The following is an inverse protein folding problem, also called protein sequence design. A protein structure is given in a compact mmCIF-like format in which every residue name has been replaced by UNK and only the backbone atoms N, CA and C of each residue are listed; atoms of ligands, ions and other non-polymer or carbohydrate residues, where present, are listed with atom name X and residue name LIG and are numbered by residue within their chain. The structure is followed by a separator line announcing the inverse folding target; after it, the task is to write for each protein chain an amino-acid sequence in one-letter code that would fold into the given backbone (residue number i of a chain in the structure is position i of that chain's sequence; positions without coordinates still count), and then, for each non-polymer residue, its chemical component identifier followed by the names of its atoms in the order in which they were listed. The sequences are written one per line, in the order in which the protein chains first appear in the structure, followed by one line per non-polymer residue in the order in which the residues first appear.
data_IF_344823267464
#
_entry.id   IF_344823267464
#
_cell.length_a   1.000
_cell.length_b   1.000
_cell.length_c   1.000
_cell.angle_alpha   90.00
_cell.angle_beta   90.00
_cell.angle_gamma   90.00
#
_symmetry.space_group_name_H-M   'P 1'
#
loop_
_entity.id
_entity.type
_entity.pdbx_description
1 polymer ?
#
# COMPACT_ATOMS: atom_id res chain seq x y z
N UNK A 1 60.55 -48.52 -32.37
CA UNK A 1 59.85 -48.15 -30.71
C UNK A 1 59.40 -47.38 -31.19
N UNK A 2 57.72 -46.94 -30.63
CA UNK A 2 56.89 -46.07 -30.47
C UNK A 2 57.28 -44.53 -31.47
N UNK A 3 55.84 -44.65 -31.94
CA UNK A 3 54.27 -44.00 -31.88
C UNK A 3 53.64 -42.77 -32.01
N UNK A 4 53.05 -42.68 -33.16
CA UNK A 4 52.48 -41.07 -33.76
C UNK A 4 52.03 -40.25 -32.16
N UNK A 5 52.40 -39.28 -32.50
CA UNK A 5 50.55 -38.40 -33.12
C UNK A 5 50.99 -36.93 -33.51
N UNK A 6 49.63 -36.69 -34.44
CA UNK A 6 49.90 -34.66 -34.52
C UNK A 6 48.97 -34.47 -33.45
N UNK A 7 49.30 -33.19 -33.03
CA UNK A 7 48.37 -32.57 -32.20
C UNK A 7 48.29 -31.15 -33.26
N UNK A 8 47.02 -30.74 -33.96
CA UNK A 8 46.68 -29.34 -34.30
C UNK A 8 45.41 -29.31 -32.72
N UNK A 9 45.72 -27.95 -32.28
CA UNK A 9 44.30 -27.20 -31.98
C UNK A 9 44.11 -25.48 -31.71
N UNK A 10 43.98 -25.04 -32.81
CA UNK A 10 43.30 -23.51 -32.24
C UNK A 10 42.04 -23.84 -31.17
N UNK A 11 41.97 -22.64 -30.25
CA UNK A 11 41.46 -22.57 -29.16
C UNK A 11 41.38 -20.89 -29.06
N UNK A 12 40.54 -20.25 -29.32
CA UNK A 12 39.83 -19.05 -29.53
C UNK A 12 38.56 -19.31 -28.99
N UNK A 13 37.69 -19.19 -27.46
CA UNK A 13 36.54 -19.08 -27.58
C UNK A 13 36.05 -17.81 -26.32
N UNK A 14 36.21 -16.74 -26.74
CA UNK A 14 35.04 -15.78 -26.16
C UNK A 14 34.20 -16.27 -25.18
N UNK A 15 33.97 -15.71 -24.06
CA UNK A 15 32.88 -15.26 -22.84
C UNK A 15 31.43 -14.96 -23.23
N UNK A 16 30.55 -15.88 -23.94
CA UNK A 16 29.11 -15.56 -24.21
C UNK A 16 28.60 -15.93 -22.57
N UNK A 17 27.94 -14.70 -21.83
CA UNK A 17 27.09 -15.08 -21.12
C UNK A 17 25.88 -15.90 -21.38
N UNK A 18 25.65 -17.06 -20.80
CA UNK A 18 24.06 -17.76 -20.69
C UNK A 18 23.01 -17.38 -20.38
N UNK A 19 21.83 -17.92 -20.63
CA UNK A 19 20.49 -16.85 -20.05
C UNK A 19 20.25 -17.10 -18.72
N UNK A 20 20.17 -15.53 -18.47
CA UNK A 20 19.77 -15.34 -16.71
C UNK A 20 18.63 -16.42 -16.32
N UNK A 21 18.92 -17.12 -15.49
CA UNK A 21 17.64 -17.61 -15.04
C UNK A 21 16.40 -16.69 -14.79
N UNK A 22 15.30 -17.58 -14.83
CA UNK A 22 14.11 -16.75 -14.62
C UNK A 22 14.21 -15.89 -13.18
N UNK A 23 14.72 -16.87 -11.89
CA UNK A 23 15.18 -16.46 -10.47
C UNK A 23 15.89 -15.34 -10.84
N UNK A 24 17.54 -15.47 -11.49
CA UNK A 24 18.20 -14.11 -11.60
C UNK A 24 17.93 -12.89 -12.31
N UNK A 25 16.88 -13.20 -13.27
CA UNK A 25 16.17 -11.88 -13.38
C UNK A 25 14.77 -11.01 -12.89
N UNK A 26 14.31 -11.93 -11.76
CA UNK A 26 13.66 -11.35 -10.60
C UNK A 26 13.88 -10.99 -9.66
N UNK A 27 15.09 -11.53 -9.18
CA UNK A 27 16.05 -10.92 -7.66
C UNK A 27 17.16 -9.66 -8.34
N UNK A 28 16.80 -9.20 -10.39
CA UNK A 28 17.39 -8.02 -10.46
C UNK A 28 16.96 -6.63 -10.62
N UNK A 29 15.24 -7.32 -10.20
CA UNK A 29 14.16 -5.77 -10.49
C UNK A 29 14.12 -5.19 -9.43
N UNK A 30 14.22 -4.17 -9.56
CA UNK A 30 14.39 -2.83 -8.65
C UNK A 30 13.52 -1.70 -8.71
N UNK A 31 12.37 -1.18 -8.42
CA UNK A 31 11.14 -0.63 -8.83
C UNK A 31 9.84 -0.45 -7.45
N UNK A 32 9.21 0.68 -8.06
CA UNK A 32 7.47 0.54 -7.37
C UNK A 32 6.73 0.20 -8.52
N UNK A 33 5.61 -0.66 -8.14
CA UNK A 33 4.45 -1.33 -9.34
C UNK A 33 3.38 -1.01 -8.23
N UNK A 34 1.98 -1.37 -8.80
CA UNK A 34 0.84 -1.38 -8.10
C UNK A 34 -0.06 -2.72 -8.37
N UNK A 35 -0.48 -3.65 -6.92
CA UNK A 35 -1.12 -4.83 -7.49
C UNK A 35 -2.76 -4.22 -6.92
N UNK A 36 -3.85 -5.04 -7.14
CA UNK A 36 -5.02 -4.71 -6.90
C UNK A 36 -5.10 -5.84 -6.01
N UNK A 37 -5.44 -5.31 -4.15
CA UNK A 37 -5.75 -5.85 -3.18
C UNK A 37 -7.55 -6.10 -3.50
N UNK A 38 -7.64 -7.31 -3.48
CA UNK A 38 -9.82 -7.60 -3.23
C UNK A 38 -9.58 -7.37 -1.62
N UNK A 39 -10.73 -6.94 -1.38
CA UNK A 39 -11.93 -7.35 -0.18
C UNK A 39 -11.26 -8.73 0.53
N UNK A 40 -11.06 -8.52 2.52
CA UNK A 40 -11.32 -9.38 2.65
C UNK A 40 -9.45 -9.72 3.42
N UNK A 41 -8.72 -10.36 2.62
CA UNK A 41 -7.02 -9.96 3.06
C UNK A 41 -6.00 -9.27 3.06
N UNK A 42 -5.14 -9.41 4.55
CA UNK A 42 -4.80 -7.76 4.87
C UNK A 42 -3.67 -8.03 3.54
N UNK A 43 -3.07 -6.30 3.40
CA UNK A 43 -1.73 -6.20 2.99
C UNK A 43 -0.72 -7.04 2.82
N UNK A 44 -0.30 -7.54 4.16
CA UNK A 44 0.60 -8.31 4.07
C UNK A 44 0.04 -9.98 3.58
N UNK A 45 -1.08 -10.18 3.53
CA UNK A 45 -1.25 -11.76 3.37
C UNK A 45 -1.28 -11.24 2.00
N UNK A 46 -1.69 -10.39 0.61
CA UNK A 46 -1.97 -10.23 -0.71
C UNK A 46 -0.08 -10.32 -0.65
N UNK A 47 0.64 -9.13 -0.08
CA UNK A 47 2.27 -8.82 -0.51
C UNK A 47 2.97 -10.97 -0.36
N UNK A 48 2.58 -11.34 0.50
CA UNK A 48 2.87 -12.31 0.82
C UNK A 48 2.83 -13.71 -0.28
N UNK A 49 1.34 -13.54 -0.98
CA UNK A 49 0.81 -14.68 -2.16
C UNK A 49 1.24 -13.93 -3.43
N UNK A 50 1.68 -12.52 -3.41
CA UNK A 50 2.10 -12.31 -4.69
C UNK A 50 3.70 -12.61 -4.84
N UNK A 51 4.38 -12.34 -3.79
CA UNK A 51 5.67 -13.05 -2.82
C UNK A 51 5.87 -14.81 -3.77
N UNK A 52 5.19 -15.17 -3.48
CA UNK A 52 5.08 -16.85 -3.64
C UNK A 52 4.50 -17.42 -4.93
N UNK A 53 3.88 -16.65 -5.47
CA UNK A 53 3.54 -16.43 -6.85
C UNK A 53 4.64 -16.78 -7.97
N UNK A 54 5.20 -15.56 -7.54
CA UNK A 54 6.47 -15.38 -8.47
C UNK A 54 7.31 -16.04 -8.11
N UNK A 55 7.82 -16.10 -7.06
CA UNK A 55 8.78 -17.64 -6.90
C UNK A 55 8.56 -19.07 -7.51
N UNK A 56 7.67 -19.28 -7.58
CA UNK A 56 6.50 -20.23 -8.06
C UNK A 56 7.05 -20.08 -9.57
N UNK A 57 6.36 -19.26 -10.34
CA UNK A 57 6.87 -19.09 -11.31
C UNK A 57 8.60 -19.02 -12.22
N UNK A 58 9.22 -18.69 -10.68
CA UNK A 58 10.81 -18.81 -11.15
C UNK A 58 11.23 -20.18 -10.91
N UNK A 59 10.69 -20.74 -10.99
CA UNK A 59 11.26 -22.25 -10.14
C UNK A 59 11.88 -22.68 -9.14
N UNK A 60 11.81 -21.99 -8.29
CA UNK A 60 11.97 -22.35 -6.52
C UNK A 60 10.60 -23.28 -6.15
N UNK A 61 11.35 -24.08 -5.91
CA UNK A 61 10.53 -25.20 -5.05
C UNK A 61 10.60 -24.81 -3.57
N UNK A 62 9.74 -24.56 -2.97
CA UNK A 62 9.16 -24.85 -1.37
C UNK A 62 10.36 -24.30 -0.46
N UNK A 63 10.53 -22.76 0.26
CA UNK A 63 11.12 -22.16 0.91
C UNK A 63 10.51 -22.69 2.32
N UNK A 64 10.92 -24.02 2.99
CA UNK A 64 10.23 -24.05 4.26
C UNK A 64 10.63 -23.38 4.90
N UNK A 65 9.09 -24.04 6.06
CA UNK A 65 8.96 -22.25 6.82
C UNK A 65 9.67 -22.18 8.22
N UNK A 66 10.78 -22.94 8.63
CA UNK A 66 11.16 -23.19 9.84
C UNK A 66 12.99 -23.12 9.43
N UNK A 67 13.66 -22.57 8.66
CA UNK A 67 14.92 -21.96 8.81
C UNK A 67 14.77 -20.79 8.45
N UNK A 68 15.64 -19.50 9.06
CA UNK A 68 15.99 -18.49 9.04
C UNK A 68 16.02 -18.06 7.31
N UNK A 69 14.63 -17.42 6.76
CA UNK A 69 14.49 -17.52 5.41
C UNK A 69 15.57 -17.05 4.59
N UNK A 70 15.98 -17.37 3.62
CA UNK A 70 17.02 -17.18 2.34
C UNK A 70 16.24 -15.87 2.61
N UNK A 71 16.08 -14.33 1.94
CA UNK A 71 15.38 -13.23 1.67
C UNK A 71 15.05 -13.95 -0.25
N UNK A 72 14.94 -15.08 -0.63
CA UNK A 72 15.01 -15.09 -2.42
C UNK A 72 14.22 -13.73 -3.36
N UNK A 73 13.56 -12.98 -2.53
CA UNK A 73 13.70 -11.54 -2.90
C UNK A 73 12.64 -10.42 -2.03
N UNK A 74 13.33 -9.46 -1.95
CA UNK A 74 12.75 -8.46 -1.00
C UNK A 74 11.46 -7.43 -1.82
N UNK A 75 10.52 -7.62 -0.64
CA UNK A 75 9.34 -7.19 -1.14
C UNK A 75 8.65 -6.37 -0.14
N UNK A 76 8.16 -5.06 -0.34
CA UNK A 76 7.23 -4.15 0.82
C UNK A 76 6.25 -3.90 0.14
N UNK A 77 5.41 -2.89 0.89
CA UNK A 77 4.41 -2.01 0.31
C UNK A 77 4.31 -0.74 1.11
N UNK A 78 3.58 0.02 0.25
CA UNK A 78 3.48 1.82 0.39
C UNK A 78 2.57 2.27 1.35
N UNK A 79 1.90 1.42 2.23
CA UNK A 79 1.01 2.10 2.61
C UNK A 79 -0.28 0.59 3.04
N UNK A 80 -0.59 0.26 4.14
CA UNK A 80 -1.63 -0.35 4.29
C UNK A 80 -2.85 -0.18 4.26
N UNK A 81 -3.25 -0.90 3.47
CA UNK A 81 -5.25 -1.01 2.89
C UNK A 81 -5.51 -1.97 3.81
N UNK A 82 -6.69 -1.51 4.70
CA UNK A 82 -7.37 -2.20 5.70
C UNK A 82 -8.21 -3.43 4.64
N UNK A 83 -8.16 -4.55 5.50
CA UNK A 83 -8.70 -5.84 4.96
C UNK A 83 -9.81 -5.84 4.70
N UNK A 84 -11.25 -4.97 4.88
CA UNK A 84 -12.23 -4.76 4.31
C UNK A 84 -12.07 -3.69 3.14
N UNK A 85 -10.91 -3.35 2.65
CA UNK A 85 -10.97 -2.10 1.49
C UNK A 85 -10.18 -2.63 0.26
N UNK A 86 -10.81 -2.70 -0.70
CA UNK A 86 -10.20 -2.73 -2.00
C UNK A 86 -9.21 -1.67 -2.86
N UNK A 87 -8.55 -1.61 -3.62
CA UNK A 87 -7.73 -1.40 -4.91
C UNK A 87 -6.70 -1.35 -4.82
N UNK A 88 -5.88 -0.04 -4.97
CA UNK A 88 -4.55 -0.10 -5.41
C UNK A 88 -3.41 -0.43 -3.85
N UNK A 89 -2.60 -1.21 -4.41
CA UNK A 89 -2.14 -1.82 -3.23
C UNK A 89 -0.09 -1.55 -3.94
N UNK A 90 0.47 -0.14 -3.85
CA UNK A 90 2.20 -0.02 -4.49
C UNK A 90 2.82 -0.63 -3.61
N UNK A 91 3.65 -1.28 -4.30
CA UNK A 91 4.70 -2.36 -3.95
C UNK A 91 6.07 -2.04 -4.49
N UNK A 92 7.41 -2.19 -3.98
CA UNK A 92 8.40 -2.10 -4.03
C UNK A 92 8.85 -3.36 -4.07
N UNK A 93 9.90 -3.42 -5.10
CA UNK A 93 10.91 -4.93 -5.32
C UNK A 93 12.17 -4.64 -4.93
N UNK A 94 13.13 -5.16 -4.45
CA UNK A 94 14.62 -5.01 -4.60
C UNK A 94 14.63 -3.22 -3.78
N UNK A 95 15.76 -2.27 -4.33
CA UNK A 95 15.74 -1.11 -3.67
C UNK A 95 14.62 -0.65 -4.06
N UNK A 96 13.81 -0.60 -4.82
CA UNK A 96 12.12 -0.23 -5.06
C UNK A 96 11.77 -0.28 -3.65
N UNK A 97 12.20 -0.75 -2.71
CA UNK A 97 11.66 -1.04 -1.24
C UNK A 97 11.78 0.24 -0.61
N UNK A 98 13.19 1.12 -0.46
CA UNK A 98 13.63 2.36 -0.27
C UNK A 98 12.77 3.47 -0.67
N UNK A 99 11.60 3.30 -1.49
CA UNK A 99 11.15 4.21 -2.25
C UNK A 99 9.66 4.42 -1.43
N UNK A 100 9.59 3.33 -0.31
CA UNK A 100 8.01 3.25 -0.27
C UNK A 100 7.63 4.23 1.37
N UNK A 101 8.64 4.76 1.70
CA UNK A 101 8.36 5.77 2.70
C UNK A 101 8.21 6.88 1.87
N UNK A 102 8.02 7.31 0.76
CA UNK A 102 7.51 8.44 -0.25
C UNK A 102 5.54 7.90 -0.35
N UNK A 103 5.49 7.08 -0.64
CA UNK A 103 4.19 6.36 -0.90
C UNK A 103 3.63 6.60 0.36
N UNK A 104 3.82 6.16 1.56
CA UNK A 104 3.25 6.73 2.96
C UNK A 104 2.97 8.01 2.77
N UNK A 105 4.01 9.00 2.52
CA UNK A 105 3.39 10.48 2.94
C UNK A 105 2.69 11.17 1.43
N UNK A 106 2.67 10.63 0.55
CA UNK A 106 1.85 10.93 -1.00
C UNK A 106 0.63 10.71 -0.63
N UNK A 107 0.37 11.62 -2.46
CA UNK A 107 -1.24 11.38 -2.12
C UNK A 107 -2.14 10.47 -2.58
N UNK A 108 -3.49 9.92 -1.59
CA UNK A 108 -4.23 8.66 -1.98
C UNK A 108 -5.27 9.92 -2.74
N UNK A 109 -5.93 8.80 -3.22
CA UNK A 109 -8.07 8.86 -3.19
C UNK A 109 -8.44 7.59 -3.29
N UNK A 110 -9.59 7.82 -2.56
CA UNK A 110 -10.36 7.09 -2.19
C UNK A 110 -12.19 6.99 -2.50
N UNK A 111 -12.45 6.07 -3.24
CA UNK A 111 -14.37 6.08 -3.12
C UNK A 111 -14.36 5.50 -1.84
N UNK A 112 -15.43 5.70 -1.07
CA UNK A 112 -16.13 5.62 -0.09
C UNK A 112 -17.53 5.48 0.59
N UNK A 113 -18.29 4.40 0.31
CA UNK A 113 -19.41 4.17 0.93
C UNK A 113 -19.60 4.21 2.18
N UNK A 114 -20.10 5.02 3.07
CA UNK A 114 -20.70 5.34 4.19
C UNK A 114 -22.28 4.80 4.32
N UNK A 115 -22.64 4.35 5.63
CA UNK A 115 -23.86 4.12 6.16
C UNK A 115 -24.46 4.92 7.46
N UNK A 116 -25.03 5.91 7.00
CA UNK A 116 -25.76 6.72 8.67
C UNK A 116 -26.85 5.47 9.23
N UNK A 117 -27.13 6.14 10.72
CA UNK A 117 -27.71 5.79 11.25
C UNK A 117 -26.83 4.41 12.20
N UNK A 118 -26.07 4.29 11.78
CA UNK A 118 -24.96 3.00 12.44
C UNK A 118 -23.49 3.58 12.57
N UNK A 119 -23.21 3.17 14.47
CA UNK A 119 -21.49 3.14 14.54
C UNK A 119 -21.55 2.32 14.90
N UNK A 120 -19.70 1.43 14.62
CA UNK A 120 -19.21 0.38 15.04
C UNK A 120 -18.05 -0.02 15.58
N UNK A 121 -17.70 -0.57 16.27
CA UNK A 121 -16.19 -0.29 16.83
C UNK A 121 -15.13 -0.12 16.15
N UNK A 122 -14.89 -0.67 14.78
CA UNK A 122 -14.01 -0.87 13.81
C UNK A 122 -14.23 0.81 13.14
N UNK A 123 -15.35 1.29 13.23
CA UNK A 123 -15.80 2.35 12.18
C UNK A 123 -15.65 2.02 10.80
N UNK A 124 -15.85 0.59 10.66
CA UNK A 124 -16.27 0.19 8.70
C UNK A 124 -17.22 -0.71 9.45
N UNK A 125 -17.88 -1.82 9.03
CA UNK A 125 -18.53 -2.83 8.57
C UNK A 125 -18.32 -4.20 8.94
N UNK A 126 -17.28 -4.16 9.29
CA UNK A 126 -16.66 -5.96 9.71
C UNK A 126 -16.55 -5.66 10.96
N UNK A 127 -16.96 -4.01 11.87
CA UNK A 127 -17.15 -4.05 13.43
C UNK A 127 -18.38 -4.53 14.06
N UNK A 128 -18.85 -4.69 15.43
CA UNK A 128 -19.83 -4.88 16.02
C UNK A 128 -20.59 -3.63 16.24
N UNK A 129 -21.94 -3.43 15.75
CA UNK A 129 -22.52 -2.17 15.66
C UNK A 129 -22.84 -1.74 17.34
N UNK A 130 -21.99 -0.30 17.44
CA UNK A 130 -22.19 -0.13 19.25
C UNK A 130 -23.24 1.39 19.60
N UNK A 131 -23.53 1.86 18.35
CA UNK A 131 -24.60 2.86 18.52
C UNK A 131 -25.39 2.70 17.49
N UNK A 132 -26.76 3.18 17.38
CA UNK A 132 -27.72 3.73 16.39
C UNK A 132 -28.64 4.88 16.44
N UNK A 133 -28.61 5.31 15.58
CA UNK A 133 -29.20 7.14 15.50
C UNK A 133 -30.24 6.92 14.46
N UNK A 134 -31.32 8.00 14.59
CA UNK A 134 -31.95 8.38 13.44
C UNK A 134 -31.15 9.18 12.40
N UNK A 135 -31.66 8.88 11.07
CA UNK A 135 -30.98 9.94 10.25
C UNK A 135 -31.86 10.29 9.13
N UNK A 136 -33.16 10.26 9.26
CA UNK A 136 -34.49 10.85 8.26
C UNK A 136 -34.29 12.41 8.91
N UNK A 137 -33.68 12.72 9.37
CA UNK A 137 -33.45 14.41 9.15
C UNK A 137 -32.24 15.20 8.34
N UNK A 138 -31.44 14.36 8.15
CA UNK A 138 -30.03 14.63 7.16
C UNK A 138 -30.51 14.98 5.80
N UNK A 139 -30.27 16.13 5.35
CA UNK A 139 -30.58 16.09 3.57
C UNK A 139 -29.22 16.10 2.67
N UNK A 140 -29.20 16.22 1.59
CA UNK A 140 -27.93 16.47 0.85
C UNK A 140 -26.99 17.46 0.90
N UNK A 141 -27.90 18.45 1.43
CA UNK A 141 -27.20 19.75 1.23
C UNK A 141 -26.79 19.91 2.88
N UNK A 142 -26.86 19.30 3.75
CA UNK A 142 -26.99 19.01 5.08
C UNK A 142 -25.37 18.44 4.86
N UNK A 143 -25.02 17.68 4.30
CA UNK A 143 -24.05 16.28 3.94
C UNK A 143 -22.88 17.41 3.20
N UNK A 144 -23.34 18.06 2.24
CA UNK A 144 -22.46 18.93 1.61
C UNK A 144 -21.75 20.34 2.30
N UNK A 145 -22.38 21.12 3.22
CA UNK A 145 -22.50 21.54 4.10
C UNK A 145 -21.33 21.27 5.31
N UNK A 146 -21.49 20.39 5.62
CA UNK A 146 -20.48 19.16 6.40
C UNK A 146 -19.41 18.76 6.39
N UNK A 147 -19.43 18.78 4.68
CA UNK A 147 -18.17 17.95 4.07
C UNK A 147 -17.23 19.22 3.61
N UNK A 148 -17.44 20.88 4.25
CA UNK A 148 -16.51 21.65 3.93
C UNK A 148 -15.50 22.04 5.36
N UNK A 149 -16.11 21.15 6.40
CA UNK A 149 -15.21 21.42 8.08
C UNK A 149 -14.59 19.82 7.77
N UNK A 150 -14.04 19.01 7.24
CA UNK A 150 -13.55 17.86 6.66
C UNK A 150 -12.50 18.54 5.87
N UNK A 151 -12.71 19.41 5.06
CA UNK A 151 -11.27 19.74 3.64
C UNK A 151 -10.51 20.74 4.21
N UNK A 152 -9.66 20.56 3.13
CA UNK A 152 -8.20 21.38 3.76
C UNK A 152 -7.36 20.67 5.22
N UNK A 153 -6.73 21.41 5.80
CA UNK A 153 -5.91 20.89 6.83
C UNK A 153 -6.49 20.89 8.28
N UNK A 154 -6.40 19.69 8.36
CA UNK A 154 -7.49 19.35 10.10
C UNK A 154 -7.06 18.43 10.75
N UNK A 155 -7.28 18.47 11.95
CA UNK A 155 -6.92 17.43 12.66
C UNK A 155 -7.71 16.11 13.52
N UNK A 156 -7.11 15.16 12.77
CA UNK A 156 -8.24 13.60 12.90
C UNK A 156 -7.57 13.28 13.98
N UNK A 157 -8.18 12.08 15.01
CA UNK A 157 -7.95 11.00 15.47
C UNK A 157 -7.99 9.37 15.00
N UNK A 158 -6.63 8.87 14.94
CA UNK A 158 -6.58 7.71 14.10
C UNK A 158 -7.74 6.48 14.75
N UNK A 159 -8.01 5.66 13.99
CA UNK A 159 -9.20 4.88 14.85
C UNK A 159 -8.29 4.00 15.65
N UNK A 160 -8.65 3.42 16.95
CA UNK A 160 -7.97 2.25 17.66
C UNK A 160 -7.58 1.32 16.78
N UNK A 161 -8.26 0.70 15.92
CA UNK A 161 -8.31 -0.45 14.82
C UNK A 161 -7.31 0.08 13.65
N UNK A 162 -6.10 0.38 14.02
CA UNK A 162 -5.04 0.04 13.45
C UNK A 162 -3.66 -0.38 12.81
N UNK A 163 -3.20 0.35 12.15
CA UNK A 163 -1.83 0.28 11.71
C UNK A 163 -0.85 0.63 12.97
N UNK A 164 -1.03 1.85 13.43
CA UNK A 164 -0.30 2.16 14.59
C UNK A 164 0.40 1.15 16.08
N UNK A 165 1.40 1.64 16.05
CA UNK A 165 1.79 0.67 17.34
C UNK A 165 1.98 1.73 18.64
N UNK A 166 1.97 0.89 19.93
CA UNK A 166 2.42 0.62 21.35
C UNK A 166 3.31 0.02 21.51
N UNK A 167 4.38 0.33 22.18
CA UNK A 167 5.48 -0.69 22.71
C UNK A 167 5.97 -2.33 21.42
N UNK A 168 6.05 -1.34 20.72
CA UNK A 168 6.70 -2.17 19.25
C UNK A 168 5.25 -3.32 18.48
N UNK A 169 4.24 -3.42 19.45
CA UNK A 169 2.62 -3.98 18.77
C UNK A 169 1.91 -3.17 18.16
N UNK A 170 1.28 -3.72 17.02
CA UNK A 170 0.24 -2.83 16.17
C UNK A 170 -1.48 -2.82 17.08
N UNK A 171 -2.09 -1.27 17.39
CA UNK A 171 -2.89 -1.47 18.19
C UNK A 171 -4.03 -2.48 17.55
N UNK A 172 -4.39 -2.94 16.72
CA UNK A 172 -5.56 -3.60 16.09
C UNK A 172 -5.15 -4.79 16.65
N UNK A 173 -3.49 -5.24 16.79
CA UNK A 173 -3.21 -6.74 17.42
C UNK A 173 -3.22 -6.93 18.78
N UNK A 174 -3.19 -5.97 19.43
CA UNK A 174 -3.48 -5.59 21.04
C UNK A 174 -4.98 -5.75 21.52
N UNK A 175 -6.00 -4.96 20.08
CA UNK A 175 -7.28 -5.28 20.93
C UNK A 175 -7.50 -6.84 20.24
N UNK A 176 -7.28 -7.14 19.33
CA UNK A 176 -7.84 -8.54 19.00
C UNK A 176 -7.06 -9.56 19.97
N UNK A 177 -6.21 -9.22 20.91
CA UNK A 177 -5.85 -9.84 22.04
C UNK A 177 -6.86 -10.06 23.43
N UNK A 178 -7.46 -8.80 23.45
CA UNK A 178 -8.28 -8.15 23.96
C UNK A 178 -8.09 -7.70 25.41
N UNK A 179 -6.51 -6.42 24.59
CA UNK A 179 -5.89 -5.44 25.57
C UNK A 179 -6.85 -4.57 25.31
N UNK A 180 -6.38 -3.81 26.08
CA UNK A 180 -7.30 -2.24 26.61
C UNK A 180 -6.16 -1.13 25.84
N UNK A 181 -6.73 -0.49 24.85
CA UNK A 181 -5.52 0.50 24.29
C UNK A 181 -6.46 1.51 23.71
N UNK A 182 -5.87 2.57 24.41
CA UNK A 182 -6.11 3.76 24.40
C UNK A 182 -6.14 4.95 22.63
N UNK A 183 -7.05 5.67 22.42
CA UNK A 183 -7.02 6.44 21.33
C UNK A 183 -5.30 7.07 21.01
N UNK A 184 -5.17 7.17 19.57
CA UNK A 184 -3.75 8.07 19.80
C UNK A 184 -4.58 9.61 19.90
N UNK A 185 -3.57 10.73 20.33
CA UNK A 185 -3.78 11.72 19.96
C UNK A 185 -4.32 12.20 18.72
N UNK A 186 -5.34 13.58 18.27
CA UNK A 186 -5.71 14.22 17.45
C UNK A 186 -4.24 14.57 16.77
N UNK A 187 -4.00 14.35 15.28
CA UNK A 187 -2.59 14.16 14.50
C UNK A 187 -3.25 15.24 12.95
N UNK A 188 -2.45 16.23 12.81
CA UNK A 188 -2.51 17.09 11.45
C UNK A 188 -2.71 15.41 10.25
N UNK A 189 -3.53 16.07 9.43
CA UNK A 189 -3.31 15.42 7.91
C UNK A 189 -4.72 16.54 6.99
N UNK A 190 -4.00 16.01 5.78
CA UNK A 190 -4.67 17.14 4.38
C UNK A 190 -5.75 16.10 3.67
N UNK A 191 -6.72 17.26 3.75
CA UNK A 191 -8.02 16.20 2.64
C UNK A 191 -7.95 17.84 1.52
N UNK A 192 -7.05 17.30 0.02
CA UNK A 192 -6.93 17.67 -1.06
C UNK A 192 -7.96 18.22 -1.75
N UNK A 193 -9.02 16.84 -1.63
CA UNK A 193 -10.79 17.28 -2.39
C UNK A 193 -11.37 16.33 -1.28
N UNK A 194 -12.73 16.69 -1.42
CA UNK A 194 -13.71 15.66 -0.66
C UNK A 194 -15.32 16.02 -1.19
N UNK A 195 -15.95 15.11 -2.12
CA UNK A 195 -17.33 15.43 -2.91
C UNK A 195 -18.55 14.28 -2.42
N UNK A 196 -19.23 14.97 -2.54
CA UNK A 196 -20.25 14.08 -2.26
C UNK A 196 -21.14 13.69 -3.88
N UNK A 197 -20.28 12.14 -4.07
CA UNK A 197 -20.83 11.26 -5.16
C UNK A 197 -22.37 10.88 -5.52
N UNK A 198 -22.81 10.68 -4.64
CA UNK A 198 -24.33 10.15 -4.25
C UNK A 198 -24.55 9.86 -2.78
N UNK A 199 -26.11 10.52 -2.62
CA UNK A 199 -26.38 10.51 -1.69
C UNK A 199 -27.88 9.79 -1.60
N UNK A 200 -28.58 8.00 -1.00
CA UNK A 200 -29.28 7.66 -1.36
C UNK A 200 -29.34 6.81 0.11
N UNK A 201 -29.80 7.75 1.08
CA UNK A 201 -29.92 7.23 2.79
C UNK A 201 -30.60 5.72 3.10
N UNK A 202 -30.23 5.35 3.85
CA UNK A 202 -28.93 5.08 4.46
C UNK A 202 -27.59 5.35 4.06
N UNK A 203 -27.74 5.13 2.86
CA UNK A 203 -26.32 5.31 1.87
C UNK A 203 -26.01 6.30 1.43
N UNK A 204 -24.41 6.93 1.19
CA UNK A 204 -23.84 7.72 0.82
C UNK A 204 -22.05 7.44 0.27
N UNK A 205 -21.92 8.30 -1.27
CA UNK A 205 -20.81 7.66 -1.51
C UNK A 205 -19.82 9.07 -1.33
N UNK A 206 -18.33 8.58 -0.74
CA UNK A 206 -17.77 10.19 -1.26
C UNK A 206 -16.22 9.79 -1.81
N UNK A 207 -16.29 11.13 -2.78
CA UNK A 207 -14.77 11.36 -3.44
C UNK A 207 -13.63 12.17 -2.78
N UNK A 208 -12.97 11.21 -2.52
CA UNK A 208 -11.70 12.00 -1.15
C UNK A 208 -10.09 12.10 -2.06
N UNK A 209 -9.51 12.82 -2.15
CA UNK A 209 -8.12 12.90 -2.39
C UNK A 209 -7.61 13.60 -0.80
N UNK A 210 -6.22 12.74 -0.66
CA UNK A 210 -5.99 13.29 0.85
C UNK A 210 -4.51 13.19 0.83
N UNK A 211 -3.72 13.30 1.79
CA UNK A 211 -2.31 13.36 2.19
C UNK A 211 -1.81 11.74 2.81
N UNK A 212 -0.56 11.40 3.51
CA UNK A 212 -0.08 10.86 4.35
C UNK A 212 -0.86 10.78 5.70
N UNK A 213 -1.51 9.81 6.50
CA UNK A 213 -1.60 8.77 7.58
C UNK A 213 -3.41 10.23 7.63
N UNK A 214 -4.12 10.25 6.60
CA UNK A 214 -5.50 10.32 6.58
C UNK A 214 -6.26 8.50 6.65
N UNK A 215 -7.53 8.25 7.13
CA UNK A 215 -8.31 7.53 8.07
C UNK A 215 -9.46 7.99 7.29
N UNK A 216 -9.84 7.19 6.36
CA UNK A 216 -11.47 7.19 5.58
C UNK A 216 -12.46 6.83 7.02
N UNK A 217 -12.42 5.76 7.57
CA UNK A 217 -13.08 5.97 8.61
C UNK A 217 -13.10 6.44 9.82
N UNK A 218 -12.14 7.45 10.05
CA UNK A 218 -12.81 8.25 11.09
C UNK A 218 -13.11 9.31 10.26
N UNK A 219 -13.14 9.85 8.92
CA UNK A 219 -13.85 10.72 8.18
C UNK A 219 -15.34 10.31 8.48
N UNK A 220 -15.60 9.54 8.02
CA UNK A 220 -17.17 8.75 7.99
C UNK A 220 -17.61 8.95 9.35
N UNK A 221 -17.16 8.59 10.65
CA UNK A 221 -17.45 8.05 11.93
C UNK A 221 -17.81 10.06 12.66
N UNK A 222 -17.08 11.29 11.83
CA UNK A 222 -16.71 12.04 12.62
C UNK A 222 -18.23 12.99 11.52
N UNK A 223 -18.14 12.69 10.46
CA UNK A 223 -19.25 13.28 9.60
C UNK A 223 -20.88 13.21 10.49
N UNK A 224 -20.92 11.60 10.34
CA UNK A 224 -22.08 11.15 11.18
C UNK A 224 -22.15 11.70 12.17
N UNK A 225 -20.98 12.29 13.09
CA UNK A 225 -21.61 13.07 14.55
C UNK A 225 -22.04 14.35 14.12
N UNK A 226 -20.98 14.52 13.41
CA UNK A 226 -21.56 16.61 12.58
C UNK A 226 -22.62 16.45 11.99
N UNK A 227 -23.34 15.13 11.70
CA UNK A 227 -24.66 15.50 11.53
C UNK A 227 -25.54 14.97 12.30
N UNK A 228 -25.47 15.61 13.50
CA UNK A 228 -26.41 14.76 15.04
C UNK A 228 -26.52 13.80 14.87
N UNK A 229 -26.17 12.29 14.11
CA UNK A 229 -26.24 10.87 13.69
C UNK A 229 -25.20 10.13 13.84
N UNK A 230 -25.03 9.01 13.71
CA UNK A 230 -23.91 8.52 13.38
C UNK A 230 -23.31 7.64 12.05
N UNK A 231 -22.02 7.33 12.23
CA UNK A 231 -21.86 6.36 10.79
C UNK A 231 -21.01 5.35 10.60
N UNK A 232 -20.69 4.35 9.51
CA UNK A 232 -19.35 3.54 9.65
C UNK A 232 -19.46 3.91 8.23
N UNK A 233 -18.04 3.25 7.62
CA UNK A 233 -17.69 2.97 6.26
C UNK A 233 -18.52 1.66 6.09
N UNK A 234 -19.34 1.45 5.14
CA UNK A 234 -19.50 0.16 3.99
C UNK A 234 -18.57 -0.03 3.54
N UNK A 235 -18.22 0.32 2.28
CA UNK A 235 -17.25 -0.11 1.38
C UNK A 235 -16.03 0.65 0.86
N UNK A 236 -14.85 0.23 0.82
CA UNK A 236 -14.01 1.78 1.16
C UNK A 236 -12.80 1.15 -0.46
N UNK A 237 -12.59 2.19 -1.39
CA UNK A 237 -12.00 1.68 -2.77
C UNK A 237 -10.73 2.47 -2.79
N UNK A 238 -9.69 2.23 -2.47
CA UNK A 238 -8.20 2.84 -3.11
C UNK A 238 -8.00 3.00 -4.21
N UNK A 239 -8.54 4.28 -5.17
CA UNK A 239 -8.55 4.15 -6.32
C UNK A 239 -7.29 4.87 -6.80
N UNK A 240 -6.20 5.32 -6.03
CA UNK A 240 -5.17 6.04 -6.38
C UNK A 240 -3.84 5.85 -5.13
N UNK A 241 -3.22 5.35 -5.40
CA UNK A 241 -1.94 5.88 -4.46
C UNK A 241 -0.51 6.43 -5.10
N UNK A 242 0.23 8.17 -4.96
CA UNK A 242 0.62 8.30 -5.52
C UNK A 242 0.64 8.11 -7.21
N UNK A 243 1.45 8.11 -8.27
CA UNK A 243 1.43 7.81 -9.57
C UNK A 243 0.01 6.91 -10.08
N UNK A 244 -0.06 5.71 -8.90
CA UNK A 244 -0.63 4.41 -9.67
C UNK A 244 -2.28 4.86 -9.15
N UNK A 245 -3.05 4.55 -9.99
CA UNK A 245 -4.33 4.28 -10.70
C UNK A 245 -4.60 3.07 -10.81
N UNK A 246 -6.06 2.71 -10.11
CA UNK A 246 -6.83 1.73 -10.32
C UNK A 246 -6.77 0.95 -11.57
N UNK A 247 -7.17 2.11 -12.61
CA UNK A 247 -7.33 1.71 -14.03
C UNK A 247 -6.26 1.52 -14.85
N UNK A 248 -5.20 2.36 -14.80
CA UNK A 248 -3.54 2.30 -15.68
C UNK A 248 -3.21 1.65 -15.01
N UNK A 249 -2.91 1.36 -13.68
CA UNK A 249 -1.49 0.28 -13.48
C UNK A 249 -1.51 -1.15 -12.69
N UNK A 250 -2.73 -1.01 -12.30
CA UNK A 250 -2.93 -2.26 -11.03
C UNK A 250 -2.76 -3.50 -11.70
N UNK A 251 -1.85 -4.85 -11.32
CA UNK A 251 -1.91 -5.82 -11.85
C UNK A 251 -2.84 -6.59 -11.28
N UNK A 252 -3.29 -7.53 -11.52
CA UNK A 252 -4.39 -8.05 -10.94
C UNK A 252 -4.15 -9.45 -10.81
N UNK A 253 -4.58 -10.51 -10.17
CA UNK A 253 -3.65 -11.88 -9.42
C UNK A 253 -3.67 -12.93 -10.82
N UNK A 254 -4.40 -12.93 -11.52
CA UNK A 254 -4.31 -13.36 -12.89
C UNK A 254 -2.73 -12.92 -13.72
N UNK A 255 -2.57 -11.60 -13.70
CA UNK A 255 -1.48 -10.82 -14.27
C UNK A 255 -0.14 -10.94 -12.96
N UNK A 256 -0.37 -11.63 -12.31
CA UNK A 256 0.98 -11.85 -11.49
C UNK A 256 2.16 -12.92 -11.87
N UNK A 257 2.48 -12.31 -13.49
CA UNK A 257 3.99 -13.03 -13.69
C UNK A 257 4.66 -12.24 -13.66
N UNK A 258 6.11 -12.89 -14.13
CA UNK A 258 7.78 -12.26 -14.35
C UNK A 258 7.05 -10.52 -14.79
N UNK A 259 6.81 -11.12 -16.21
CA UNK A 259 6.35 -10.19 -17.53
C UNK A 259 5.56 -9.04 -17.24
N UNK A 260 4.70 -9.31 -16.82
CA UNK A 260 3.68 -8.11 -16.39
C UNK A 260 4.11 -7.57 -15.32
N UNK A 261 4.85 -7.75 -14.07
CA UNK A 261 6.00 -7.12 -13.20
C UNK A 261 6.67 -6.34 -14.21
N UNK A 262 7.32 -6.72 -15.08
CA UNK A 262 8.43 -6.23 -15.43
C UNK A 262 7.71 -4.81 -16.78
N UNK A 263 6.60 -5.11 -17.40
CA UNK A 263 5.97 -4.26 -18.08
C UNK A 263 5.45 -2.89 -17.17
N UNK A 264 5.24 -3.35 -15.72
CA UNK A 264 4.56 -2.68 -15.00
C UNK A 264 5.09 -1.69 -14.22
N UNK A 265 6.29 -2.13 -14.04
CA UNK A 265 8.29 -1.51 -13.33
C UNK A 265 7.94 -0.30 -13.70
N UNK A 266 7.69 0.54 -12.14
CA UNK A 266 8.57 2.14 -12.28
C UNK A 266 9.82 1.81 -11.95
N UNK A 267 11.12 2.11 -12.88
CA UNK A 267 12.81 2.20 -12.00
C UNK A 267 12.53 2.88 -10.93
N UNK A 268 13.49 2.68 -9.80
CA UNK A 268 13.76 4.23 -9.24
C UNK A 268 14.51 5.41 -10.06
N UNK A 269 14.40 6.10 -9.75
CA UNK A 269 15.06 7.70 -10.20
C UNK A 269 16.72 6.90 -10.09
N UNK A 270 17.71 7.48 -11.21
CA UNK A 270 19.19 7.74 -10.90
C UNK A 270 19.13 8.37 -9.43
N UNK A 271 19.90 7.44 -8.74
CA UNK A 271 20.51 8.50 -7.58
C UNK A 271 21.74 9.19 -8.15
N UNK A 272 21.50 10.58 -8.76
CA UNK A 272 22.79 11.38 -9.64
C UNK A 272 23.73 10.93 -8.63
N UNK A 273 25.02 10.27 -9.55
CA UNK A 273 26.18 10.08 -9.07
C UNK A 273 26.75 11.32 -8.78
N UNK A 274 26.57 12.57 -7.51
CA UNK A 274 27.35 13.45 -7.41
C UNK A 274 29.22 12.88 -7.32
N UNK A 275 29.63 13.78 -8.19
CA UNK A 275 31.03 13.45 -8.27
C UNK A 275 31.66 14.26 -7.02
N UNK A 276 32.20 13.09 -6.02
CA UNK A 276 32.74 13.59 -5.18
C UNK A 276 33.92 14.19 -5.91
N UNK A 277 33.89 15.55 -6.18
CA UNK A 277 34.96 15.94 -6.47
C UNK A 277 36.06 16.54 -5.13
N UNK A 278 37.54 15.65 -5.02
CA UNK A 278 38.03 16.09 -4.11
C UNK A 278 38.65 17.80 -3.95
N UNK A 279 37.65 18.58 -2.76
CA UNK A 279 37.90 19.70 -2.41
C UNK A 279 39.78 20.04 -2.37
N UNK A 280 39.68 21.02 -3.43
CA UNK A 280 41.28 21.96 -3.53
C UNK A 280 41.68 22.08 -2.73
N UNK A 281 43.06 22.04 -1.52
CA UNK A 281 43.32 22.47 -0.35
C UNK A 281 43.14 24.01 -0.66
N UNK A 282 42.59 24.75 0.26
CA UNK A 282 42.96 26.53 0.09
C UNK A 282 43.89 26.97 0.71
N UNK A 283 44.79 28.00 -0.14
CA UNK A 283 45.83 28.68 0.48
C UNK A 283 45.67 29.70 1.62
N UNK A 284 46.54 29.36 2.32
CA UNK A 284 46.74 30.53 3.61
C UNK A 284 47.26 31.28 2.93
N UNK A 285 47.33 33.08 3.08
CA UNK A 285 47.75 33.56 3.05
C UNK A 285 46.71 34.87 4.52
#
# INVERSE_FOLDING_TARGET
MNISQKTSMAGNVSGAAGPISSLSKLQSLNGLFAIYKKQGPTSADVLNKFKDTLLREAGVQYPNSRKRKKQYLKLGHGGTLDSAASGVLVVGIGNGTKMLSTMLTGSKKYMAVGELGKATDTLDATGTVIMEKVFEHITRLDMEEKLKAFTGDIMQVPPLFSALKKDGQRLSVLLKKGHQVEAKPARPVTVHSLTLQEFKPPLFTLDIECGGGFYVRSLVDDLGKALSSCAHVKELVRTKQGQFTLQDHVLHEEQWTLQSVVGALQPCPEEDQRTDSPRSPQNAT
#
